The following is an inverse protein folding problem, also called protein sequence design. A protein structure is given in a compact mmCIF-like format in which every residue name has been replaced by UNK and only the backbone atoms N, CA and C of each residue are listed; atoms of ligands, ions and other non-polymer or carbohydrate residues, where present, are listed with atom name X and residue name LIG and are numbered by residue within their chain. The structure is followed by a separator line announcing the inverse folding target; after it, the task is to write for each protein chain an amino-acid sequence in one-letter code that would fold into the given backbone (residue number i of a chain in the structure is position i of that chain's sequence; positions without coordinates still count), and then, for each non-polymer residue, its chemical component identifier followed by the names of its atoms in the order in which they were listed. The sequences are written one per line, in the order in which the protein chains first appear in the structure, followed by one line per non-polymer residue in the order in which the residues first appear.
data_IF_948206424840
#
_entry.id   IF_948206424840
#
_cell.length_a   1.000
_cell.length_b   1.000
_cell.length_c   1.000
_cell.angle_alpha   90.00
_cell.angle_beta   90.00
_cell.angle_gamma   90.00
#
_symmetry.space_group_name_H-M   'P 1'
#
loop_
_entity.id
_entity.type
_entity.pdbx_description
1 polymer ?
#
# COMPACT_ATOMS: atom_id res chain seq x y z
N UNK A 1 27.16 17.40 0.39
CA UNK A 1 26.88 16.15 0.94
C UNK A 1 25.67 16.70 1.36
N UNK A 2 25.03 17.68 1.73
CA UNK A 2 23.98 18.38 2.77
C UNK A 2 23.11 18.19 1.07
N UNK A 3 22.88 18.50 -0.08
CA UNK A 3 21.89 18.16 -0.99
C UNK A 3 21.58 16.79 -1.10
N UNK A 4 22.78 16.11 -1.05
CA UNK A 4 22.15 14.32 -1.18
C UNK A 4 21.67 14.01 0.04
N UNK A 5 21.58 14.52 0.76
CA UNK A 5 20.88 13.85 2.44
C UNK A 5 19.62 14.78 2.23
N UNK A 6 19.32 15.67 2.07
CA UNK A 6 18.39 16.38 1.79
C UNK A 6 17.05 15.66 0.83
N UNK A 7 17.81 15.27 -0.27
CA UNK A 7 16.95 14.32 -0.95
C UNK A 7 16.06 12.98 -1.04
N UNK A 8 17.46 12.68 0.03
CA UNK A 8 17.08 10.72 0.28
C UNK A 8 16.48 11.32 1.38
N UNK A 9 16.45 11.91 2.21
CA UNK A 9 15.22 11.98 3.29
C UNK A 9 13.81 12.29 2.81
N UNK A 10 14.17 13.22 1.85
CA UNK A 10 12.65 13.55 1.61
C UNK A 10 11.87 12.12 1.17
N UNK A 11 12.54 11.78 -0.21
CA UNK A 11 12.26 10.33 -1.22
C UNK A 11 11.96 9.33 0.47
N UNK A 12 12.40 9.24 1.43
CA UNK A 12 12.15 8.08 2.50
C UNK A 12 10.65 8.79 3.07
N UNK A 13 10.36 10.13 3.46
CA UNK A 13 9.15 10.02 3.58
C UNK A 13 7.92 10.38 2.90
N UNK A 14 8.10 10.34 1.75
CA UNK A 14 6.94 10.68 0.53
C UNK A 14 6.97 8.99 0.57
N UNK A 15 7.77 7.74 0.56
CA UNK A 15 7.75 6.26 0.03
C UNK A 15 7.14 6.45 1.70
N UNK A 16 6.90 6.60 2.84
CA UNK A 16 6.39 6.12 4.40
C UNK A 16 4.81 6.91 4.12
N UNK A 17 4.90 8.00 3.54
CA UNK A 17 3.64 8.18 3.01
C UNK A 17 3.15 6.80 2.61
N UNK A 18 3.31 6.46 1.54
CA UNK A 18 2.50 5.53 0.73
C UNK A 18 2.49 4.30 1.92
N UNK A 19 3.17 3.53 1.96
CA UNK A 19 3.05 2.79 3.47
C UNK A 19 2.09 2.97 4.38
N UNK A 20 2.07 3.50 4.99
CA UNK A 20 0.85 4.27 5.96
C UNK A 20 -0.25 3.90 5.13
N UNK A 21 -0.25 4.71 4.13
CA UNK A 21 -2.06 4.77 3.66
C UNK A 21 -2.34 3.75 3.07
N UNK A 22 -1.59 3.28 2.17
CA UNK A 22 -2.57 2.01 1.39
C UNK A 22 -1.68 0.62 2.24
N UNK A 23 -0.29 -0.09 2.31
CA UNK A 23 0.34 -0.94 3.19
C UNK A 23 -0.58 -0.90 4.19
N UNK A 24 -0.42 -0.47 5.06
CA UNK A 24 -1.64 -0.94 6.02
C UNK A 24 -2.77 -1.08 6.18
N UNK A 25 -3.30 -0.23 5.31
CA UNK A 25 -4.78 -1.22 4.96
C UNK A 25 -5.06 -2.17 4.85
N UNK A 26 -4.14 -2.06 3.17
CA UNK A 26 -3.85 -4.03 2.60
C UNK A 26 -3.72 -4.83 3.67
N UNK A 27 -2.68 -4.81 4.66
CA UNK A 27 -2.34 -5.51 5.52
C UNK A 27 -3.03 -5.68 7.24
N UNK A 28 -3.44 -4.71 7.40
CA UNK A 28 -4.57 -4.93 8.60
C UNK A 28 -5.92 -5.15 8.57
N UNK A 29 -6.25 -3.83 8.11
CA UNK A 29 -7.57 -3.59 7.41
C UNK A 29 -8.33 -5.25 6.61
N UNK A 30 -7.48 -5.24 5.49
CA UNK A 30 -7.86 -6.28 4.44
C UNK A 30 -7.17 -7.95 4.80
N UNK A 31 -6.29 -7.78 5.71
CA UNK A 31 -5.72 -9.04 6.45
C UNK A 31 -5.01 -9.83 5.55
N UNK A 32 -4.06 -9.28 4.71
CA UNK A 32 -3.38 -9.49 3.09
C UNK A 32 -2.50 -10.32 3.84
N UNK A 33 -1.38 -10.19 5.16
CA UNK A 33 -0.51 -10.87 5.65
C UNK A 33 -0.92 -12.36 6.13
N UNK A 34 -2.21 -12.40 6.42
CA UNK A 34 -3.44 -13.53 6.83
C UNK A 34 -3.84 -14.24 6.45
N UNK A 35 -3.54 -14.05 4.90
CA UNK A 35 -4.41 -14.45 3.73
C UNK A 35 -3.81 -15.89 3.26
N UNK A 36 -5.02 -16.80 2.97
CA UNK A 36 -4.19 -18.20 2.42
C UNK A 36 -4.38 -18.50 1.17
N UNK A 37 -5.58 -17.56 0.35
CA UNK A 37 -5.65 -17.93 -0.91
C UNK A 37 -4.71 -17.31 -1.57
N UNK A 38 -3.95 -18.11 -2.55
CA UNK A 38 -3.15 -18.65 -3.47
C UNK A 38 -3.37 -19.43 -5.01
N UNK A 39 -4.79 -19.94 -4.87
CA UNK A 39 -5.01 -20.77 -6.07
C UNK A 39 -4.89 -20.24 -7.35
N UNK A 40 -4.20 -20.21 -8.44
CA UNK A 40 -4.59 -19.64 -9.46
C UNK A 40 -4.21 -18.44 -9.34
N UNK A 41 -5.17 -17.21 -10.02
CA UNK A 41 -5.08 -15.60 -10.06
C UNK A 41 -5.76 -15.12 -8.76
N UNK A 42 -5.88 -16.47 -7.94
CA UNK A 42 -6.72 -15.30 -6.49
C UNK A 42 -6.21 -14.56 -5.73
N UNK A 43 -4.68 -14.75 -5.67
CA UNK A 43 -3.90 -13.63 -4.98
C UNK A 43 -3.74 -12.37 -5.84
N UNK A 44 -3.23 -12.41 -6.74
CA UNK A 44 -3.25 -11.31 -7.63
C UNK A 44 -4.32 -10.41 -7.85
N UNK A 45 -5.69 -11.33 -8.13
CA UNK A 45 -7.55 -10.52 -8.32
C UNK A 45 -7.53 -10.15 -6.42
N UNK A 46 -7.20 -10.36 -6.02
CA UNK A 46 -7.68 -9.65 -4.50
C UNK A 46 -6.60 -8.77 -4.05
N UNK A 47 -5.36 -8.96 -4.46
CA UNK A 47 -4.34 -7.61 -4.39
C UNK A 47 -5.21 -6.32 -5.21
N UNK A 48 -5.46 -6.87 -6.50
CA UNK A 48 -6.04 -5.42 -7.25
C UNK A 48 -7.37 -5.27 -6.39
N UNK A 49 -7.99 -6.01 -6.52
CA UNK A 49 -9.66 -5.61 -5.83
C UNK A 49 -9.49 -4.81 -4.36
N UNK A 50 -8.33 -5.41 -3.53
CA UNK A 50 -8.12 -4.32 -2.44
C UNK A 50 -8.38 -3.00 -2.35
N UNK A 51 -6.48 -2.92 -3.74
CA UNK A 51 -6.27 -1.60 -4.07
C UNK A 51 -7.54 -0.74 -4.83
N UNK A 52 -8.33 -1.34 -5.77
CA UNK A 52 -9.42 -0.63 -6.52
C UNK A 52 -10.16 0.12 -5.28
N UNK A 53 -10.85 -0.81 -4.05
CA UNK A 53 -11.74 -0.99 -3.02
C UNK A 53 -11.21 0.96 -2.55
N UNK A 54 -10.15 0.51 -2.08
CA UNK A 54 -9.19 1.64 -1.13
C UNK A 54 -9.36 3.03 -2.26
N UNK A 55 -8.99 2.73 -3.14
CA UNK A 55 -8.77 4.16 -3.97
C UNK A 55 -10.31 4.73 -4.42
N UNK A 56 -11.40 3.83 -4.51
CA UNK A 56 -12.62 4.56 -4.58
C UNK A 56 -13.25 5.06 -2.88
N UNK A 57 -12.79 4.39 -1.90
CA UNK A 57 -13.05 5.16 -0.79
C UNK A 57 -12.40 6.47 0.15
N UNK A 58 -10.72 6.59 -0.86
CA UNK A 58 -10.29 7.90 -0.50
C UNK A 58 -11.10 8.90 -1.68
N UNK A 59 -11.65 8.31 -2.61
CA UNK A 59 -12.09 9.87 -3.38
C UNK A 59 -13.70 10.02 -3.13
N UNK A 60 -14.05 9.34 -2.03
CA UNK A 60 -15.85 9.64 -1.62
C UNK A 60 -15.64 10.34 -0.07
N UNK A 61 -14.23 10.70 0.05
CA UNK A 61 -13.96 11.54 1.41
C UNK A 61 -13.33 12.38 0.91
#
# INVERSE_FOLDING_TARGET
MEAKVGVFSESVRSHWGIENSLHWVMDVVFGEDRSRIGQGHAAENRSFLRRFVTTLLKQGT
#
